data_IF_083750998843
#
_entry.id   IF_083750998843
#
_cell.length_a   1.000
_cell.length_b   1.000
_cell.length_c   1.000
_cell.angle_alpha   90.00
_cell.angle_beta   90.00
_cell.angle_gamma   90.00
#
_symmetry.space_group_name_H-M   'P 1'
#
loop_
_entity.id
_entity.type
_entity.pdbx_description
1 polymer ?
#
# COMPACT_ATOMS: atom_id res chain seq x y z
N UNK A 1 9.10 -6.95 0.38
CA UNK A 1 7.95 -7.60 -0.46
C UNK A 1 7.38 -6.42 -0.91
N UNK A 2 6.66 -6.78 -2.06
CA UNK A 2 5.65 -5.92 -2.73
C UNK A 2 4.26 -6.40 -2.28
N UNK A 3 3.21 -5.62 -1.85
CA UNK A 3 2.31 -5.98 -1.02
C UNK A 3 1.16 -5.17 -2.20
N UNK A 4 0.62 -6.21 -3.01
CA UNK A 4 -0.49 -5.16 -3.84
C UNK A 4 0.53 -4.83 -5.63
N UNK A 5 1.17 -5.77 -5.61
CA UNK A 5 2.32 -5.67 -6.68
C UNK A 5 1.49 -5.06 -8.23
N UNK A 6 -0.01 -4.95 -8.54
CA UNK A 6 -0.28 -4.77 -9.44
C UNK A 6 0.17 -4.90 -10.75
N UNK A 7 0.40 -3.90 -11.70
CA UNK A 7 1.41 -4.12 -12.94
C UNK A 7 3.11 -4.64 -12.80
N UNK A 8 3.44 -4.50 -11.38
CA UNK A 8 4.87 -4.56 -11.04
C UNK A 8 5.72 -3.67 -10.73
N UNK A 9 5.52 -2.32 -10.96
CA UNK A 9 6.13 -1.08 -11.04
C UNK A 9 6.86 -0.79 -9.86
N UNK A 10 6.82 -0.94 -8.80
CA UNK A 10 7.03 -1.28 -7.24
C UNK A 10 7.94 -2.35 -7.48
N UNK A 11 7.65 -3.18 -7.41
CA UNK A 11 8.27 -4.86 -8.05
C UNK A 11 9.91 -4.54 -8.22
N UNK A 12 9.91 -3.80 -10.12
CA UNK A 12 10.86 -3.88 -10.46
C UNK A 12 11.53 -2.37 -9.92
N UNK A 13 11.51 -1.52 -9.53
CA UNK A 13 12.53 -0.72 -8.32
C UNK A 13 12.90 -1.35 -7.26
N UNK A 14 12.35 -2.50 -6.30
CA UNK A 14 12.75 -2.98 -5.24
C UNK A 14 13.69 -4.07 -6.34
N UNK A 15 13.99 -4.83 -7.52
CA UNK A 15 14.54 -5.78 -8.03
C UNK A 15 15.86 -4.94 -8.28
N UNK A 16 15.85 -3.74 -7.90
CA UNK A 16 17.15 -2.96 -8.53
C UNK A 16 18.09 -2.42 -7.60
N UNK A 17 17.36 -3.07 -5.78
CA UNK A 17 17.90 -2.64 -4.41
C UNK A 17 17.74 -3.84 -3.37
N UNK A 18 17.19 -5.48 -4.13
CA UNK A 18 17.07 -5.86 -3.40
C UNK A 18 17.50 -7.36 -3.98
N UNK A 19 17.91 -8.49 -3.49
CA UNK A 19 18.12 -9.81 -3.87
C UNK A 19 17.70 -10.55 -4.23
N UNK A 20 16.04 -10.35 -3.62
CA UNK A 20 15.14 -11.24 -3.79
C UNK A 20 14.19 -10.31 -3.19
N UNK A 21 12.79 -10.53 -4.30
CA UNK A 21 11.06 -9.94 -3.87
C UNK A 21 10.50 -10.75 -4.03
N UNK A 22 9.42 -10.53 -2.86
CA UNK A 22 8.14 -11.43 -2.88
C UNK A 22 7.34 -10.34 -3.31
N UNK A 23 6.33 -10.25 -4.62
CA UNK A 23 5.29 -9.88 -4.72
C UNK A 23 3.95 -10.63 -4.80
N UNK A 24 3.16 -9.99 -3.97
CA UNK A 24 2.04 -10.41 -3.88
C UNK A 24 0.74 -9.34 -4.34
N UNK A 25 -0.36 -10.54 -4.74
CA UNK A 25 -1.90 -9.82 -5.46
C UNK A 25 -2.70 -10.47 -5.53
N UNK A 26 -3.86 -10.00 -5.00
CA UNK A 26 -5.65 -11.10 -5.30
C UNK A 26 -5.59 -11.21 -6.40
N UNK A 27 -4.91 -10.56 -7.44
CA UNK A 27 -5.71 -10.63 -9.25
C UNK A 27 -4.48 -11.45 -9.83
N UNK A 28 -4.85 -12.63 -10.54
CA UNK A 28 -3.65 -13.59 -11.21
C UNK A 28 -3.33 -12.57 -12.30
N UNK A 29 -4.53 -11.59 -12.65
CA UNK A 29 -4.12 -10.62 -13.78
C UNK A 29 -3.25 -10.05 -13.25
N UNK A 30 -3.10 -9.24 -12.69
CA UNK A 30 -1.93 -8.36 -11.49
C UNK A 30 -0.60 -9.12 -11.99
N UNK A 31 -0.57 -10.30 -11.34
CA UNK A 31 0.73 -11.05 -11.33
C UNK A 31 1.09 -11.62 -12.59
N UNK A 32 0.57 -11.68 -13.35
CA UNK A 32 0.63 -12.23 -14.83
C UNK A 32 1.19 -10.45 -15.80
N UNK A 33 0.71 -9.49 -15.26
CA UNK A 33 1.48 -8.22 -15.96
C UNK A 33 2.71 -8.32 -15.39
N UNK A 34 2.91 -8.36 -14.10
CA UNK A 34 4.45 -8.55 -13.14
C UNK A 34 5.24 -9.34 -13.72
N UNK A 35 4.38 -10.60 -13.70
CA UNK A 35 5.64 -11.26 -14.12
C UNK A 35 6.31 -11.19 -15.84
N UNK A 36 4.79 -10.16 -16.69
CA UNK A 36 5.53 -9.72 -17.99
C UNK A 36 6.73 -8.61 -17.86
N UNK A 37 6.55 -7.88 -17.04
CA UNK A 37 7.08 -6.22 -16.89
C UNK A 37 8.63 -6.95 -16.61
N UNK A 38 8.60 -7.83 -15.75
CA UNK A 38 9.84 -8.27 -14.89
C UNK A 38 10.91 -9.03 -15.96
N UNK A 39 10.02 -10.15 -16.62
CA UNK A 39 10.61 -10.80 -17.87
C UNK A 39 11.01 -9.76 -19.01
N UNK A 40 10.36 -8.62 -19.36
CA UNK A 40 10.62 -7.36 -20.29
C UNK A 40 11.69 -6.67 -19.21
N UNK A 41 12.08 -6.36 -18.51
CA UNK A 41 13.33 -6.16 -17.50
C UNK A 41 14.46 -6.67 -17.51
N UNK A 42 14.17 -7.93 -18.30
CA UNK A 42 15.77 -9.09 -17.79
C UNK A 42 15.26 -9.65 -16.56
N UNK A 43 14.74 -9.74 -15.59
CA UNK A 43 14.40 -10.44 -14.55
C UNK A 43 14.07 -12.07 -14.67
N UNK A 44 14.31 -12.50 -14.01
CA UNK A 44 14.25 -14.10 -13.46
C UNK A 44 12.98 -14.31 -12.62
N UNK A 45 12.15 -15.08 -13.19
CA UNK A 45 10.72 -15.11 -12.08
C UNK A 45 10.32 -16.53 -11.62
N UNK A 46 10.68 -16.73 -10.06
CA UNK A 46 10.57 -18.02 -10.05
C UNK A 46 9.13 -17.78 -9.35
N UNK A 47 8.63 -19.06 -9.56
CA UNK A 47 6.91 -19.39 -9.13
C UNK A 47 6.20 -19.66 -10.61
N UNK A 48 5.59 -20.83 -10.44
CA UNK A 48 4.43 -21.51 -10.97
C UNK A 48 3.09 -20.32 -11.30
N UNK A 49 2.78 -19.66 -12.37
CA UNK A 49 1.43 -19.11 -12.53
C UNK A 49 0.45 -20.46 -12.66
N UNK A 50 -0.19 -20.60 -12.07
CA UNK A 50 -1.16 -22.40 -11.87
C UNK A 50 -1.99 -21.94 -12.86
N UNK A 51 -1.23 -23.22 -14.07
CA UNK A 51 -2.44 -23.63 -15.11
C UNK A 51 -0.92 -24.87 -15.59
N UNK A 52 -1.33 -25.94 -15.67
CA UNK A 52 -0.80 -27.34 -15.97
C UNK A 52 0.81 -27.91 -15.06
N UNK A 53 1.19 -28.67 -14.83
CA UNK A 53 2.76 -29.13 -14.74
C UNK A 53 2.95 -29.44 -16.52
N UNK A 54 3.82 -28.93 -16.21
CA UNK A 54 5.26 -29.07 -17.37
C UNK A 54 6.24 -28.02 -17.06
N UNK A 55 7.40 -28.35 -16.00
CA UNK A 55 8.72 -28.27 -15.64
C UNK A 55 8.93 -27.94 -17.26
N UNK A 56 9.63 -26.49 -18.05
CA UNK A 56 9.97 -26.60 -19.11
C UNK A 56 11.35 -26.07 -18.19
N UNK A 57 12.18 -27.41 -17.74
CA UNK A 57 14.23 -27.46 -17.36
C UNK A 57 14.78 -26.29 -18.86
N UNK A 58 14.07 -24.89 -18.29
CA UNK A 58 15.24 -23.91 -19.50
C UNK A 58 16.61 -23.99 -18.91
N UNK A 59 17.22 -24.47 -19.69
CA UNK A 59 18.95 -24.94 -19.57
C UNK A 59 19.59 -24.04 -18.97
N UNK A 60 20.39 -24.18 -17.72
CA UNK A 60 21.33 -23.29 -16.92
C UNK A 60 22.32 -23.38 -17.95
N UNK A 61 22.61 -22.38 -18.68
CA UNK A 61 23.49 -21.92 -19.59
C UNK A 61 23.69 -20.05 -19.13
N UNK A 62 24.15 -19.25 -18.20
CA UNK A 62 25.32 -18.29 -17.96
C UNK A 62 24.12 -17.33 -18.84
N UNK A 63 24.32 -16.33 -17.63
CA UNK A 63 25.07 -15.47 -17.32
C UNK A 63 24.30 -14.34 -15.84
N UNK A 64 25.52 -14.83 -14.57
CA UNK A 64 25.29 -13.71 -13.93
C UNK A 64 25.19 -12.65 -13.88
N UNK A 65 23.89 -12.05 -14.14
CA UNK A 65 23.48 -10.89 -14.55
C UNK A 65 22.67 -11.00 -13.24
N UNK A 66 22.97 -9.75 -12.10
CA UNK A 66 22.54 -9.27 -11.01
C UNK A 66 21.54 -8.88 -10.97
N UNK A 67 20.49 -9.15 -12.15
CA UNK A 67 19.35 -8.94 -11.65
C UNK A 67 18.76 -9.84 -10.54
N UNK A 68 17.75 -9.04 -9.56
CA UNK A 68 17.15 -9.54 -8.16
C UNK A 68 16.52 -10.65 -8.72
N UNK A 69 15.92 -11.72 -7.74
CA UNK A 69 15.10 -12.94 -7.34
C UNK A 69 13.33 -12.44 -7.66
N UNK A 70 12.59 -12.92 -8.08
CA UNK A 70 11.38 -12.66 -7.68
C UNK A 70 10.16 -13.71 -7.75
N UNK A 71 9.50 -13.64 -6.70
CA UNK A 71 8.57 -14.64 -6.57
C UNK A 71 7.28 -14.15 -6.15
N UNK A 72 6.20 -14.83 -7.11
CA UNK A 72 5.14 -14.13 -7.24
C UNK A 72 4.33 -15.13 -6.32
N UNK A 73 3.16 -14.83 -5.86
CA UNK A 73 2.55 -15.38 -4.82
C UNK A 73 0.89 -14.47 -4.81
N UNK A 74 -0.08 -15.53 -5.01
CA UNK A 74 -1.61 -15.10 -5.34
C UNK A 74 -2.57 -15.25 -3.98
N UNK A 75 -2.91 -14.11 -3.38
CA UNK A 75 -3.63 -14.34 -1.90
C UNK A 75 -4.04 -12.53 -1.40
N UNK A 76 -4.79 -12.57 -0.09
CA UNK A 76 -5.19 -11.21 -0.11
C UNK A 76 -4.04 -10.60 0.97
N UNK A 77 -3.73 -9.26 0.65
CA UNK A 77 -3.23 -8.78 1.86
C UNK A 77 -1.61 -9.80 2.17
N UNK A 78 -1.41 -10.11 3.69
CA UNK A 78 -0.62 -10.71 4.34
C UNK A 78 -0.86 -12.04 4.26
N UNK A 79 -1.98 -12.53 3.49
CA UNK A 79 -2.04 -13.80 3.56
C UNK A 79 -1.18 -15.13 3.22
N UNK A 80 -0.87 -14.75 1.93
CA UNK A 80 0.27 -15.77 1.10
C UNK A 80 1.34 -15.67 1.81
N UNK A 81 2.32 -14.86 2.62
CA UNK A 81 3.50 -14.60 3.38
C UNK A 81 3.17 -14.86 4.71
N UNK A 82 2.34 -15.82 5.46
CA UNK A 82 2.01 -16.18 6.83
C UNK A 82 3.08 -17.01 6.95
N UNK A 83 3.75 -16.13 8.46
CA UNK A 83 5.09 -16.88 8.87
C UNK A 83 6.44 -16.43 8.55
N UNK A 84 6.64 -15.38 7.14
CA UNK A 84 7.54 -15.09 6.85
C UNK A 84 7.69 -13.63 7.07
N UNK A 85 9.21 -13.24 7.08
CA UNK A 85 9.51 -11.87 7.45
C UNK A 85 9.94 -11.01 6.47
N UNK A 86 10.41 -9.78 6.61
CA UNK A 86 10.76 -8.91 5.50
C UNK A 86 11.42 -8.06 5.70
N UNK A 87 13.39 -7.24 5.09
CA UNK A 87 13.64 -6.28 5.71
C UNK A 87 12.81 -5.04 5.51
N UNK A 88 12.43 -5.39 3.94
CA UNK A 88 11.91 -3.80 3.88
C UNK A 88 9.77 -4.35 3.10
N UNK A 89 8.89 -4.03 3.71
CA UNK A 89 7.94 -3.67 2.65
C UNK A 89 7.44 -2.88 2.31
N UNK A 90 6.89 -2.79 1.17
CA UNK A 90 6.21 -1.60 0.41
C UNK A 90 5.10 -1.61 -0.22
N UNK A 91 4.16 -1.44 -0.06
CA UNK A 91 3.00 -1.23 -0.83
C UNK A 91 2.08 0.40 -1.21
N UNK A 92 0.84 -0.27 -2.29
CA UNK A 92 0.07 1.22 -2.81
C UNK A 92 -1.07 0.60 -2.81
N UNK A 93 -1.90 0.16 -1.04
CA UNK A 93 -2.75 -0.75 -1.20
C UNK A 93 -4.32 -0.13 -1.96
N UNK A 94 -5.23 -0.77 -2.48
CA UNK A 94 -6.14 -0.31 -2.95
C UNK A 94 -6.88 0.75 -2.03
N UNK A 95 -7.42 1.76 -2.26
CA UNK A 95 -7.64 2.94 -1.60
C UNK A 95 -9.14 4.02 -2.03
N UNK A 96 -9.82 3.44 -3.03
CA UNK A 96 -10.86 3.69 -3.01
C UNK A 96 -11.47 3.25 -2.19
N UNK A 97 -12.48 3.98 -0.86
CA UNK A 97 -13.08 3.77 -0.37
C UNK A 97 -15.06 3.68 -1.03
N UNK A 98 -15.10 2.90 -1.62
CA UNK A 98 -16.29 2.84 -2.24
C UNK A 98 -17.16 2.53 -1.35
N UNK A 99 -18.41 2.96 -0.91
CA UNK A 99 -19.50 2.89 -0.27
C UNK A 99 -20.37 2.01 -0.80
N UNK A 100 -21.01 0.51 0.48
CA UNK A 100 -21.59 -0.46 -0.35
C UNK A 100 -22.73 -0.30 -1.33
N UNK A 101 -23.67 0.88 -1.24
CA UNK A 101 -24.48 1.32 -2.27
C UNK A 101 -24.81 1.64 -3.43
N UNK A 102 -22.91 2.05 -3.44
CA UNK A 102 -22.64 2.29 -5.15
C UNK A 102 -21.97 0.77 -5.92
N UNK A 103 -21.84 0.18 -4.91
CA UNK A 103 -21.51 -1.42 -5.67
C UNK A 103 -22.73 -2.18 -6.02
N UNK A 104 -24.00 -2.06 -4.73
CA UNK A 104 -25.47 -2.53 -5.32
C UNK A 104 -25.85 -2.63 -5.82
N UNK A 105 -25.74 -0.75 -6.75
CA UNK A 105 -25.76 -0.46 -7.75
C UNK A 105 -25.24 -1.12 -9.00
N UNK A 106 -24.42 -1.54 -8.75
CA UNK A 106 -23.63 -1.95 -10.12
C UNK A 106 -22.87 -1.26 -11.28
N UNK A 107 -22.65 -0.18 -10.97
CA UNK A 107 -22.35 1.17 -11.03
C UNK A 107 -20.43 0.35 -11.64
N UNK A 108 -19.80 1.24 -13.21
CA UNK A 108 -18.38 0.55 -13.12
C UNK A 108 -17.60 0.64 -11.88
N UNK A 109 -17.01 -0.16 -11.19
CA UNK A 109 -16.23 -0.32 -10.14
C UNK A 109 -14.80 -0.39 -10.70
N UNK A 110 -13.84 0.27 -9.93
CA UNK A 110 -12.59 0.62 -10.21
C UNK A 110 -11.76 -0.71 -9.92
N UNK A 111 -11.93 -1.37 -11.25
CA UNK A 111 -11.16 -3.13 -10.58
C UNK A 111 -9.24 -2.56 -10.19
N UNK A 112 -8.83 -3.36 -9.33
CA UNK A 112 -8.16 -2.69 -8.64
C UNK A 112 -7.94 -1.48 -7.86
N UNK A 113 -8.21 -0.52 -7.88
CA UNK A 113 -8.69 0.60 -7.02
C UNK A 113 -9.26 0.78 -5.33
N UNK A 114 -10.71 -0.28 -6.01
CA UNK A 114 -11.35 -0.34 -5.02
C UNK A 114 -11.30 -1.46 -4.33
N UNK A 115 -11.11 -0.97 -2.74
CA UNK A 115 -11.33 -1.31 -1.66
C UNK A 115 -12.49 -1.81 -0.84
N UNK A 116 -13.64 -1.01 -1.20
CA UNK A 116 -15.10 -1.48 -0.61
C UNK A 116 -14.80 -1.04 0.85
N UNK A 117 -13.66 -0.77 1.32
CA UNK A 117 -13.70 -0.09 3.11
C UNK A 117 -12.28 0.22 2.79
N UNK A 118 -11.69 0.94 4.27
CA UNK A 118 -10.60 0.85 4.90
C UNK A 118 -9.49 -0.49 5.06
N UNK A 119 -8.56 -0.39 4.26
CA UNK A 119 -7.99 -1.97 4.36
C UNK A 119 -6.72 -1.78 5.02
N UNK A 120 -6.34 -0.39 5.54
CA UNK A 120 -5.43 0.26 6.45
C UNK A 120 -5.34 -0.48 7.75
N UNK A 121 -6.33 -0.43 8.65
CA UNK A 121 -6.91 -1.19 9.62
C UNK A 121 -6.35 -2.27 9.99
N UNK A 122 -6.58 -3.13 8.99
CA UNK A 122 -6.52 -4.68 8.84
C UNK A 122 -4.73 -4.82 8.28
N UNK A 123 -4.18 -4.17 7.59
CA UNK A 123 -2.84 -4.38 7.20
C UNK A 123 -1.80 -4.03 7.74
N UNK A 124 -1.99 -2.62 8.59
CA UNK A 124 -1.07 -2.08 9.35
C UNK A 124 -1.22 -3.25 10.70
N UNK A 125 -2.03 -3.21 11.39
CA UNK A 125 -2.11 -3.93 12.59
C UNK A 125 -1.23 -5.40 12.01
N UNK A 126 -1.21 -5.91 11.29
CA UNK A 126 -0.65 -7.43 11.18
C UNK A 126 1.17 -7.26 10.81
N UNK A 127 1.26 -5.92 10.27
CA UNK A 127 2.80 -5.69 9.88
C UNK A 127 4.52 -6.36 11.17
N UNK A 128 3.55 -6.20 12.60
CA UNK A 128 4.54 -6.62 13.58
C UNK A 128 4.89 -8.09 13.09
N UNK A 129 4.23 -8.60 12.63
CA UNK A 129 4.33 -10.24 12.42
C UNK A 129 5.23 -10.71 11.20
N UNK A 130 5.26 -9.80 10.11
CA UNK A 130 6.42 -9.60 8.86
C UNK A 130 7.41 -8.77 8.49
N UNK A 131 7.93 -7.77 9.99
CA UNK A 131 9.23 -7.59 9.46
C UNK A 131 9.75 -8.02 10.98
N UNK A 132 11.20 -7.56 10.08
CA UNK A 132 12.55 -8.28 10.78
C UNK A 132 12.85 -7.28 11.98
N UNK A 133 13.92 -7.54 12.88
CA UNK A 133 13.76 -6.28 13.97
C UNK A 133 15.11 -5.66 12.82
N UNK A 134 14.45 -4.37 12.86
CA UNK A 134 15.41 -3.26 12.15
C UNK A 134 14.85 -3.01 10.53
N UNK A 135 13.90 -3.64 10.33
CA UNK A 135 13.36 -3.82 8.94
C UNK A 135 11.73 -2.49 8.79
N UNK A 136 11.71 -2.37 8.16
CA UNK A 136 10.26 -0.88 8.22
C UNK A 136 9.60 -1.17 6.94
N UNK A 137 8.23 -0.89 6.69
CA UNK A 137 7.37 -0.75 5.90
C UNK A 137 6.94 0.43 5.51
N UNK A 138 7.08 0.67 3.85
CA UNK A 138 6.71 2.24 3.44
C UNK A 138 5.21 1.93 2.33
N UNK A 139 4.21 2.80 3.16
CA UNK A 139 3.38 3.01 1.81
C UNK A 139 2.60 3.71 1.56
N UNK A 140 1.79 4.31 0.97
CA UNK A 140 0.90 4.87 0.81
C UNK A 140 -0.38 4.60 1.31
N UNK A 141 -1.29 5.32 2.06
CA UNK A 141 -2.78 5.42 2.32
C UNK A 141 -3.36 6.64 2.63
N UNK A 142 -4.50 6.26 2.45
CA UNK A 142 -6.13 7.80 2.99
C UNK A 142 -6.78 6.83 4.22
N UNK A 143 -7.59 7.71 4.78
CA UNK A 143 -8.08 7.66 5.51
C UNK A 143 -8.92 8.55 5.94
N UNK A 144 -10.03 8.46 6.70
CA UNK A 144 -11.37 9.47 6.60
C UNK A 144 -11.22 10.28 7.84
N UNK A 145 -11.47 11.40 7.30
CA UNK A 145 -11.91 12.39 8.92
C UNK A 145 -13.34 12.91 9.21
N UNK A 146 -13.40 11.99 10.63
CA UNK A 146 -14.36 11.48 10.73
C UNK A 146 -14.88 12.66 12.33
N UNK A 147 -16.18 13.40 12.00
CA UNK A 147 -16.69 14.45 13.27
C UNK A 147 -15.89 15.34 13.36
N UNK A 148 -15.62 15.00 14.97
CA UNK A 148 -14.69 16.72 15.75
C UNK A 148 -13.51 15.69 16.18
N UNK A 149 -12.98 14.36 15.53
CA UNK A 149 -12.10 13.78 16.20
C UNK A 149 -11.03 14.09 15.36
N UNK A 150 -9.84 13.90 15.85
CA UNK A 150 -8.78 13.76 15.34
C UNK A 150 -8.49 12.87 14.18
N UNK A 151 -7.49 12.97 13.15
CA UNK A 151 -7.54 11.58 11.96
C UNK A 151 -6.31 11.14 12.55
N UNK A 152 -5.68 11.65 13.67
CA UNK A 152 -4.68 11.12 14.20
C UNK A 152 -4.78 10.20 15.17
N UNK A 153 -5.77 10.14 16.30
CA UNK A 153 -6.53 9.34 17.11
C UNK A 153 -7.13 7.73 16.24
N UNK A 154 -7.66 8.36 15.11
CA UNK A 154 -8.07 7.00 14.10
C UNK A 154 -6.71 5.97 14.05
N UNK A 155 -5.77 6.89 12.93
CA UNK A 155 -4.97 6.17 12.26
C UNK A 155 -3.76 5.61 13.67
N UNK A 156 -3.30 6.06 14.48
CA UNK A 156 -2.53 5.75 15.88
C UNK A 156 -2.94 4.64 16.33
N UNK A 157 -4.64 4.30 16.14
CA UNK A 157 -5.26 2.94 16.97
C UNK A 157 -5.11 1.55 16.11
N UNK A 158 -4.81 1.88 14.57
CA UNK A 158 -3.99 0.94 13.85
C UNK A 158 -2.65 0.70 14.12
N UNK A 159 -1.54 1.20 14.54
CA UNK A 159 -0.33 1.29 15.18
C UNK A 159 -0.31 -0.18 15.80
N UNK A 160 0.62 -1.59 15.56
CA UNK A 160 1.03 -2.00 16.65
C UNK A 160 1.57 -2.05 17.71
N UNK A 161 1.59 -2.42 19.03
CA UNK A 161 2.29 -1.85 20.05
C UNK A 161 3.80 -2.45 19.57
N UNK A 162 5.04 -1.95 20.09
CA UNK A 162 6.23 -2.15 20.02
C UNK A 162 6.80 -1.44 18.45
N UNK A 163 5.77 -0.91 17.76
CA UNK A 163 5.86 -0.05 16.37
C UNK A 163 6.44 0.88 16.45
N UNK A 164 7.67 1.82 15.66
CA UNK A 164 7.26 3.26 15.70
C UNK A 164 6.94 3.49 14.55
N UNK A 165 6.64 4.45 14.08
CA UNK A 165 5.51 4.59 13.16
C UNK A 165 5.95 6.44 12.93
N UNK A 166 6.16 6.73 11.31
CA UNK A 166 5.85 8.27 10.87
C UNK A 166 4.66 8.25 10.23
N UNK A 167 3.46 8.54 10.51
CA UNK A 167 2.40 9.06 9.43
C UNK A 167 2.60 10.53 9.01
N UNK A 168 2.66 10.77 7.63
CA UNK A 168 2.16 11.98 7.05
C UNK A 168 0.77 12.43 6.07
N UNK A 169 0.19 12.99 6.68
CA UNK A 169 -1.29 13.69 5.67
C UNK A 169 -0.42 14.76 4.91
N UNK A 170 -0.47 14.18 3.62
CA UNK A 170 -0.07 15.37 2.48
C UNK A 170 -1.46 16.06 1.70
N UNK A 171 -2.13 15.49 1.85
CA UNK A 171 -3.56 16.06 1.65
C UNK A 171 -5.21 15.87 2.01
N UNK A 172 -5.67 16.82 2.00
CA UNK A 172 -7.09 16.53 2.09
C UNK A 172 -7.98 16.65 1.37
N UNK A 173 -8.97 16.03 1.50
CA UNK A 173 -9.96 16.09 -0.10
C UNK A 173 -11.36 16.05 0.12
N UNK A 174 -11.91 17.39 -0.07
CA UNK A 174 -13.33 17.29 -0.09
C UNK A 174 -14.31 16.06 -0.14
N UNK A 175 -15.43 15.60 0.63
CA UNK A 175 -16.34 14.31 0.46
C UNK A 175 -16.58 14.47 -0.74
N UNK A 176 -16.91 15.61 -1.30
CA UNK A 176 -17.69 15.80 -2.98
C UNK A 176 -16.84 15.79 -4.27
N UNK A 177 -15.71 16.71 -3.90
CA UNK A 177 -14.68 16.68 -4.86
C UNK A 177 -13.81 14.79 -5.13
N UNK A 178 -13.80 14.08 -3.88
CA UNK A 178 -13.05 12.77 -3.45
C UNK A 178 -14.07 11.41 -4.18
N UNK A 179 -15.57 11.95 -4.50
CA UNK A 179 -16.26 11.11 -4.70
C UNK A 179 -17.02 11.85 -6.19
N UNK A 180 -16.33 13.14 -7.03
CA UNK A 180 -16.74 13.33 -8.43
C UNK A 180 -15.34 12.62 -8.85
N UNK A 181 -14.09 12.78 -8.17
CA UNK A 181 -12.95 12.35 -8.93
C UNK A 181 -12.88 10.96 -9.13
N UNK A 182 -13.53 9.73 -8.28
CA UNK A 182 -13.37 8.52 -9.02
C UNK A 182 -14.39 8.05 -9.44
N UNK A 183 -15.83 8.63 -9.58
CA UNK A 183 -17.22 8.49 -10.60
C UNK A 183 -16.02 8.61 -11.90
N UNK A 184 -15.43 9.81 -12.07
CA UNK A 184 -15.00 10.01 -13.49
C UNK A 184 -14.04 9.24 -13.90
N UNK A 185 -13.26 8.62 -13.15
CA UNK A 185 -12.07 7.70 -13.15
C UNK A 185 -12.28 6.21 -13.69
N UNK A 186 -13.10 6.11 -13.00
CA UNK A 186 -14.79 5.06 -13.39
C UNK A 186 -15.03 4.88 -14.54
N UNK A 187 -15.21 6.16 -15.46
CA UNK A 187 -15.90 6.01 -16.56
C UNK A 187 -16.66 6.67 -16.62
N UNK A 188 -17.57 6.83 -15.49
CA UNK A 188 -18.94 7.60 -15.13
C UNK A 188 -18.68 9.12 -14.98
N UNK A 189 -18.96 10.05 -16.45
CA UNK A 189 -19.23 11.37 -16.37
C UNK A 189 -20.57 11.92 -16.48
N UNK A 190 -20.48 13.54 -16.31
CA UNK A 190 -21.97 14.11 -16.78
C UNK A 190 -22.43 14.07 -18.31
N UNK A 191 -21.09 14.37 -19.02
CA UNK A 191 -21.57 14.21 -20.55
C UNK A 191 -21.79 13.13 -20.96
N UNK A 192 -21.45 11.66 -20.42
CA UNK A 192 -21.89 10.41 -20.97
C UNK A 192 -22.97 10.08 -20.23
N UNK A 193 -23.31 10.07 -19.19
CA UNK A 193 -24.76 10.07 -18.58
C UNK A 193 -24.87 10.90 -17.04
N UNK A 194 -25.62 11.91 -17.44
CA UNK A 194 -25.65 12.45 -16.33
C UNK A 194 -26.77 12.24 -14.78
N UNK A 195 -27.56 11.52 -15.38
CA UNK A 195 -28.52 10.99 -14.44
C UNK A 195 -27.79 9.85 -13.63
N UNK A 196 -27.24 8.72 -13.90
CA UNK A 196 -26.76 8.15 -13.63
C UNK A 196 -25.46 8.59 -12.56
N UNK A 197 -24.59 9.75 -13.25
CA UNK A 197 -23.63 10.45 -12.21
C UNK A 197 -23.83 10.94 -11.00
N UNK A 198 -25.54 11.61 -11.25
CA UNK A 198 -25.85 12.21 -10.10
C UNK A 198 -26.18 11.41 -8.84
N UNK A 199 -27.15 10.16 -9.72
CA UNK A 199 -27.70 9.52 -8.55
C UNK A 199 -26.51 8.37 -7.34
N UNK A 200 -25.31 8.44 -8.50
CA UNK A 200 -23.96 7.69 -7.78
C UNK A 200 -23.43 8.73 -7.02
N UNK A 201 -23.04 10.52 -7.49
CA UNK A 201 -22.65 11.60 -6.36
C UNK A 201 -23.52 11.03 -5.43
N UNK A 202 -24.66 11.26 -5.37
CA UNK A 202 -25.91 11.39 -4.19
C UNK A 202 -25.72 10.21 -3.41
N UNK A 203 -24.80 8.59 -3.88
CA UNK A 203 -25.21 7.63 -2.98
C UNK A 203 -23.72 7.91 -2.14
N UNK A 204 -22.71 8.86 -3.06
CA UNK A 204 -21.88 8.42 -1.83
C UNK A 204 -21.85 9.51 -1.18
N UNK A 205 -22.20 10.91 -1.40
CA UNK A 205 -22.86 11.71 -0.31
C UNK A 205 -23.44 11.26 1.09
N UNK A 206 -24.62 10.76 1.11
CA UNK A 206 -25.29 10.18 1.84
C UNK A 206 -24.76 9.48 2.60
N UNK A 207 -24.00 8.29 1.73
CA UNK A 207 -23.16 7.59 3.15
C UNK A 207 -21.62 7.95 3.38
N UNK A 208 -21.56 9.12 2.81
CA UNK A 208 -20.09 10.42 3.91
C UNK A 208 -21.16 10.76 5.43
N UNK A 209 -22.22 11.70 4.58
CA UNK A 209 -22.95 11.83 5.95
C UNK A 209 -23.10 10.79 6.82
N UNK A 210 -23.88 10.19 6.55
CA UNK A 210 -24.18 8.58 7.47
C UNK A 210 -23.31 8.61 8.34
N UNK A 211 -22.33 8.28 8.35
CA UNK A 211 -20.62 7.94 8.52
C UNK A 211 -20.24 9.41 9.23
N UNK A 212 -20.49 10.44 9.21
CA UNK A 212 -20.02 11.57 9.53
C UNK A 212 -18.33 11.98 9.19
N UNK A 213 -18.21 11.70 7.88
CA UNK A 213 -16.99 11.64 7.16
C UNK A 213 -17.03 13.16 6.34
N UNK A 214 -16.18 14.06 7.08
CA UNK A 214 -16.15 15.38 6.32
C UNK A 214 -14.48 15.57 6.08
N UNK A 215 -13.97 14.67 5.06
CA UNK A 215 -12.52 14.50 4.31
C UNK A 215 -12.10 13.24 4.11
N UNK A 216 -10.98 13.34 3.13
CA UNK A 216 -10.50 11.84 3.04
C UNK A 216 -9.00 12.53 2.94
N UNK A 217 -8.25 11.77 3.83
CA UNK A 217 -6.63 12.35 4.14
C UNK A 217 -5.99 11.33 3.17
N UNK A 218 -4.88 11.91 2.25
CA UNK A 218 -4.10 10.97 1.91
C UNK A 218 -2.33 11.43 2.31
N UNK A 219 -1.95 10.45 2.44
CA UNK A 219 -0.35 10.06 2.76
C UNK A 219 0.40 9.05 2.58
N UNK A 220 1.43 9.06 3.46
CA UNK A 220 2.53 7.86 3.62
C UNK A 220 2.86 7.95 5.15
N UNK A 221 2.45 6.22 5.32
CA UNK A 221 2.93 5.52 6.52
C UNK A 221 4.05 4.99 6.66
N UNK A 222 4.78 5.78 7.63
CA UNK A 222 6.28 4.59 7.85
C UNK A 222 6.11 3.85 8.71
N UNK A 223 6.06 2.37 8.80
CA UNK A 223 6.37 1.74 10.28
C UNK A 223 8.08 0.94 9.99
N UNK A 224 8.01 1.52 11.27
CA UNK A 224 9.25 0.46 11.84
C UNK A 224 9.72 -0.43 12.69
N UNK A 225 10.48 -1.34 12.95
CA UNK A 225 10.53 -2.14 14.05
C UNK A 225 11.50 -1.96 14.45
N UNK A 226 11.85 -1.64 15.79
CA UNK A 226 13.08 -1.55 16.46
C UNK A 226 14.21 -2.70 16.61
N UNK A 227 15.66 -2.57 16.35
CA UNK A 227 16.32 -3.47 16.81
C UNK A 227 16.10 -4.34 18.00
N UNK A 228 15.93 -3.63 18.70
CA UNK A 228 15.92 -3.74 20.86
C UNK A 228 14.21 -3.38 20.82
N UNK A 229 13.92 -4.32 21.61
CA UNK A 229 12.77 -3.58 22.16
C UNK A 229 12.89 -2.34 23.04
N UNK A 230 11.97 -1.24 22.80
CA UNK A 230 12.02 -0.13 23.73
C UNK A 230 10.63 0.78 23.30
N UNK A 231 10.74 1.73 23.95
CA UNK A 231 9.25 2.76 23.71
C UNK A 231 9.26 3.26 22.38
N UNK A 232 8.04 3.05 21.57
CA UNK A 232 8.29 3.22 20.44
C UNK A 232 8.05 5.04 20.14
N UNK A 233 8.77 5.85 19.06
CA UNK A 233 8.18 6.65 18.67
C UNK A 233 7.02 6.80 17.44
N UNK A 234 5.89 7.81 17.43
CA UNK A 234 4.87 7.87 17.11
C UNK A 234 4.77 9.08 16.83
N UNK A 235 4.74 9.35 15.37
CA UNK A 235 4.86 10.93 14.56
C UNK A 235 3.41 10.83 13.65
N UNK A 236 3.00 11.88 13.84
CA UNK A 236 1.43 11.51 13.15
C UNK A 236 1.24 13.34 13.20
N UNK A 237 1.71 13.81 11.79
CA UNK A 237 2.25 15.18 11.07
C UNK A 237 1.18 15.30 9.89
N UNK A 238 0.81 16.85 9.32
CA UNK A 238 0.32 17.45 8.57
C UNK A 238 1.43 18.28 7.38
N UNK A 239 1.75 17.77 6.64
CA UNK A 239 2.61 18.56 5.30
C UNK A 239 2.02 18.69 3.83
N UNK A 240 1.62 20.04 4.11
CA UNK A 240 0.87 20.05 3.15
C UNK A 240 1.51 21.40 1.74
N UNK A 241 3.34 21.40 1.95
CA UNK A 241 4.07 21.53 1.62
C UNK A 241 4.75 20.88 0.35
N UNK A 242 4.41 21.19 -0.87
CA UNK A 242 5.39 20.34 -2.25
C UNK A 242 7.14 20.53 -1.49
N UNK A 243 7.52 19.64 -1.02
CA UNK A 243 9.00 19.22 -0.95
C UNK A 243 9.85 18.79 -2.06
N UNK A 244 11.18 19.13 -2.49
CA UNK A 244 11.43 18.70 -3.67
C UNK A 244 12.76 17.61 -3.27
N UNK A 245 12.86 16.79 -4.31
CA UNK A 245 13.68 15.45 -3.97
C UNK A 245 13.09 14.46 -3.92
N UNK A 246 13.78 13.15 -3.67
CA UNK A 246 13.72 12.03 -3.35
C UNK A 246 13.68 11.70 -1.49
N UNK A 247 12.54 11.33 -1.28
CA UNK A 247 12.13 10.83 -0.28
C UNK A 247 12.97 10.20 0.39
N UNK A 248 13.27 9.31 -0.54
CA UNK A 248 13.83 7.49 0.30
C UNK A 248 14.90 7.70 1.72
N UNK A 249 15.68 8.35 1.16
CA UNK A 249 17.00 8.36 1.35
C UNK A 249 16.91 8.96 2.99
N UNK A 250 16.26 10.24 2.77
CA UNK A 250 15.62 11.07 4.05
C UNK A 250 14.86 10.24 5.17
N UNK A 251 14.06 9.32 5.04
CA UNK A 251 13.13 8.23 5.60
C UNK A 251 14.27 7.70 6.09
N UNK A 252 14.94 7.21 5.54
CA UNK A 252 16.39 5.86 5.91
C UNK A 252 16.83 6.53 6.43
N UNK A 253 18.05 7.87 6.84
CA UNK A 253 18.41 8.37 7.73
C UNK A 253 17.56 9.19 9.34
N UNK A 254 16.45 9.26 9.08
CA UNK A 254 15.65 9.51 10.00
C UNK A 254 15.52 8.46 10.79
N UNK A 255 15.07 6.82 9.96
CA UNK A 255 15.05 5.86 10.67
C UNK A 255 16.24 5.60 11.70
N UNK A 256 17.75 5.80 10.83
CA UNK A 256 18.47 5.37 11.66
C UNK A 256 18.77 6.25 12.45
N UNK A 257 18.90 7.59 12.55
CA UNK A 257 18.73 8.27 13.68
C UNK A 257 18.30 8.42 14.73
N UNK A 258 16.83 7.92 14.71
CA UNK A 258 16.15 7.54 15.95
C UNK A 258 16.33 6.28 16.75
N UNK A 259 17.02 5.05 15.95
CA UNK A 259 17.75 3.36 16.19
C UNK A 259 19.03 3.83 17.02
N UNK A 260 19.68 5.19 16.95
CA UNK A 260 21.00 5.62 17.19
C UNK A 260 20.73 6.37 18.59
N UNK A 261 19.59 6.99 18.96
CA UNK A 261 19.33 7.76 19.97
C UNK A 261 18.40 6.99 21.03
N UNK A 262 17.98 6.04 20.17
CA UNK A 262 17.34 4.93 21.82
C UNK A 262 18.14 3.85 22.09
N UNK A 263 19.12 3.62 21.33
CA UNK A 263 20.36 2.69 21.95
C UNK A 263 21.16 3.30 23.34
N UNK A 264 21.64 2.38 24.07
CA UNK A 264 22.61 2.72 25.17
C UNK A 264 23.47 3.86 24.65
N UNK A 265 23.44 5.33 25.61
CA UNK A 265 24.72 5.98 25.73
C UNK A 265 25.65 5.42 26.02
N UNK A 266 26.59 5.26 24.92
CA UNK A 266 28.22 4.97 25.62
C UNK A 266 28.42 6.43 26.85
N UNK A 267 28.69 5.95 27.78
CA UNK A 267 28.89 6.94 29.02
C UNK A 267 30.18 6.96 28.86
#
# INVERSE_FOLDING_TARGET
MDLGCGCGIQTLYLLRHAEYVVATDISARALAFTAFNAALAGVSVAGALGAGTESVAGSESGSDSGAGRLELLRGSLLEPVAGRRFDLIVSNPPFVITPPAVREAGLPLMEYRDAGGPVLPRLVAGLGEHLEPGASAVMLGNWEHRGAGSWRDAVAAWLPEGLDAWVVEREVQDPVEYAAMWLRDGGLTPDRDAEAFDAALEAWIDDFEVRDVRGVGFGYLIVHRPRCPREPWRLLEEVTTSGQGVLGPHVAEVLEARERLAGPRDA
#
